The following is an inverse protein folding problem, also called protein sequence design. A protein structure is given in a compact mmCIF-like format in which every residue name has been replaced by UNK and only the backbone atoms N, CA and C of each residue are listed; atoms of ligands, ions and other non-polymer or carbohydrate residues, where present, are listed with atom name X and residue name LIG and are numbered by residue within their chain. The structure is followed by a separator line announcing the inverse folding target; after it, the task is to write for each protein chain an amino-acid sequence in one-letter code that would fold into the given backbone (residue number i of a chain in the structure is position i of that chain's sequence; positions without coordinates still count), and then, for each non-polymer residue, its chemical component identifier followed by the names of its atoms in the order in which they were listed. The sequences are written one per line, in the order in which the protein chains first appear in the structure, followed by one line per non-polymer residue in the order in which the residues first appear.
data_IF_900501407497
#
_entry.id   IF_900501407497
#
_cell.length_a   1.000
_cell.length_b   1.000
_cell.length_c   1.000
_cell.angle_alpha   90.00
_cell.angle_beta   90.00
_cell.angle_gamma   90.00
#
_symmetry.space_group_name_H-M   'P 1'
#
loop_
_entity.id
_entity.type
_entity.pdbx_description
1 polymer ?
#
# COMPACT_ATOMS: atom_id res chain seq x y z
N UNK A 1 2.50 28.01 5.39
CA UNK A 1 2.40 26.99 4.07
C UNK A 1 3.73 25.85 3.89
N UNK A 2 5.22 26.34 4.53
CA UNK A 2 5.81 25.61 3.94
C UNK A 2 6.12 24.82 5.26
N UNK A 3 5.68 25.19 6.72
CA UNK A 3 5.46 24.61 8.16
C UNK A 3 4.44 23.27 7.91
N UNK A 4 3.06 23.80 7.22
CA UNK A 4 1.88 22.60 7.29
C UNK A 4 2.63 21.97 6.06
N UNK A 5 3.53 21.81 5.24
CA UNK A 5 3.80 21.20 4.16
C UNK A 5 4.63 19.76 4.93
N UNK A 6 5.76 20.16 5.55
CA UNK A 6 7.04 19.68 6.25
C UNK A 6 6.25 18.99 7.37
N UNK A 7 5.05 19.18 8.02
CA UNK A 7 4.00 18.32 8.98
C UNK A 7 3.63 16.79 8.21
N UNK A 8 3.16 16.81 6.63
CA UNK A 8 2.75 16.07 6.31
C UNK A 8 3.61 15.01 5.50
N UNK A 9 4.84 15.12 5.37
CA UNK A 9 5.83 14.28 5.20
C UNK A 9 6.13 13.14 5.67
N UNK A 10 5.91 11.91 5.24
CA UNK A 10 6.06 10.91 5.99
C UNK A 10 7.22 10.31 5.12
N UNK A 11 7.87 8.98 5.68
CA UNK A 11 8.74 8.38 4.92
C UNK A 11 8.57 6.73 4.95
N UNK A 12 8.70 6.05 4.28
CA UNK A 12 8.51 4.65 3.62
C UNK A 12 9.92 4.07 4.32
N UNK A 13 9.87 3.57 5.68
CA UNK A 13 10.88 2.48 6.30
C UNK A 13 11.31 1.68 5.68
N UNK A 14 10.77 0.68 5.00
CA UNK A 14 10.82 -0.71 4.43
C UNK A 14 10.27 -2.06 5.29
N UNK A 15 11.86 -2.67 5.50
CA UNK A 15 11.98 -3.44 5.53
C UNK A 15 13.31 -3.70 6.71
N UNK A 16 13.61 -3.01 6.63
CA UNK A 16 15.11 -3.60 7.31
C UNK A 16 15.39 -3.07 8.55
N UNK A 17 15.02 -1.71 9.07
CA UNK A 17 14.30 -1.13 10.40
C UNK A 17 13.09 -1.54 10.95
N UNK A 18 13.44 -2.24 12.75
CA UNK A 18 12.52 -2.73 13.65
C UNK A 18 11.33 -1.58 13.43
N UNK A 19 9.94 -2.02 13.94
CA UNK A 19 8.95 -0.69 14.24
C UNK A 19 9.44 -0.07 15.05
N UNK A 20 9.99 -0.63 16.42
CA UNK A 20 10.72 0.32 17.34
C UNK A 20 11.99 1.17 17.01
N UNK A 21 12.37 0.76 16.30
CA UNK A 21 13.94 1.97 15.42
C UNK A 21 13.45 2.69 14.60
N UNK A 22 12.08 2.44 14.12
CA UNK A 22 11.29 3.78 12.89
C UNK A 22 10.89 4.53 13.59
N UNK A 23 10.02 4.18 14.80
CA UNK A 23 9.25 5.18 15.48
C UNK A 23 10.33 6.27 16.77
N UNK A 24 11.33 5.23 17.19
CA UNK A 24 12.78 6.56 17.78
C UNK A 24 12.89 7.42 16.78
N UNK A 25 13.39 7.04 15.46
CA UNK A 25 14.23 7.49 14.33
C UNK A 25 12.98 8.42 14.02
N UNK A 26 11.82 8.30 13.86
CA UNK A 26 10.85 9.58 13.42
C UNK A 26 10.71 10.36 14.27
N UNK A 27 10.29 10.24 15.47
CA UNK A 27 10.57 11.06 16.49
C UNK A 27 11.74 11.86 16.82
N UNK A 28 12.78 11.56 16.59
CA UNK A 28 14.23 12.08 16.66
C UNK A 28 14.17 13.45 15.22
N UNK A 29 13.54 13.15 14.34
CA UNK A 29 14.13 13.80 12.82
C UNK A 29 12.78 14.44 12.73
N UNK A 30 11.51 14.38 13.40
CA UNK A 30 10.50 15.43 13.69
C UNK A 30 9.27 14.92 11.67
N UNK A 31 9.83 13.48 12.05
CA UNK A 31 8.80 12.94 10.77
C UNK A 31 7.53 12.25 11.43
N UNK A 32 6.64 13.09 10.82
CA UNK A 32 5.37 12.66 11.34
C UNK A 32 4.57 10.92 11.16
N UNK A 33 4.66 10.61 9.76
CA UNK A 33 3.93 9.95 9.18
C UNK A 33 5.41 8.93 8.66
N UNK A 34 4.82 7.78 8.68
CA UNK A 34 5.49 6.54 8.46
C UNK A 34 4.87 5.30 8.15
N UNK A 35 5.27 4.01 7.06
CA UNK A 35 4.74 3.35 6.91
C UNK A 35 5.87 2.12 7.07
N UNK A 36 5.56 0.94 7.39
CA UNK A 36 6.71 0.25 7.79
C UNK A 36 6.16 -1.40 6.55
N UNK A 37 6.69 -2.24 6.80
CA UNK A 37 6.26 -3.93 6.16
C UNK A 37 6.48 -4.53 7.22
N UNK A 38 5.77 -5.76 7.15
CA UNK A 38 5.33 -6.73 8.00
C UNK A 38 5.42 -8.03 7.70
N UNK A 39 6.28 -8.23 6.38
CA UNK A 39 5.98 -9.65 5.70
C UNK A 39 7.51 -10.65 6.22
N UNK A 40 9.09 -10.08 6.82
CA UNK A 40 10.14 -10.40 7.22
C UNK A 40 10.47 -9.69 8.19
N UNK A 41 11.31 -10.54 9.15
CA UNK A 41 12.53 -10.42 9.78
C UNK A 41 13.22 -8.24 9.32
N UNK A 42 13.19 -7.87 11.05
CA UNK A 42 12.51 -7.76 12.11
C UNK A 42 11.05 -7.61 12.43
N UNK A 43 10.64 -7.19 11.24
CA UNK A 43 9.03 -6.94 11.49
C UNK A 43 8.44 -8.36 10.62
N UNK A 44 8.49 -8.83 10.68
CA UNK A 44 7.58 -10.40 10.06
C UNK A 44 6.20 -10.73 10.97
N UNK A 45 5.47 -11.01 11.05
CA UNK A 45 3.78 -10.71 11.55
C UNK A 45 3.77 -11.46 12.31
N UNK A 46 4.63 -12.92 12.55
CA UNK A 46 4.46 -13.34 13.89
C UNK A 46 5.16 -12.50 15.27
N UNK A 47 6.22 -12.03 15.00
CA UNK A 47 7.02 -11.18 15.92
C UNK A 47 5.85 -9.86 16.44
N UNK A 48 4.69 -9.65 16.37
CA UNK A 48 4.32 -9.22 16.88
C UNK A 48 2.60 -9.43 17.41
N UNK A 49 3.46 -10.11 18.79
CA UNK A 49 2.69 -9.94 20.37
C UNK A 49 1.81 -8.86 20.40
N UNK A 50 0.65 -9.14 21.09
CA UNK A 50 -0.01 -8.32 22.28
C UNK A 50 0.74 -7.03 22.89
N UNK A 51 2.18 -7.44 23.54
CA UNK A 51 2.89 -6.91 24.23
C UNK A 51 3.78 -5.67 23.25
N UNK A 52 4.31 -6.64 22.46
CA UNK A 52 5.14 -5.25 20.91
C UNK A 52 3.82 -4.49 20.23
N UNK A 53 2.71 -4.81 19.93
CA UNK A 53 1.96 -4.38 19.46
C UNK A 53 1.82 -2.87 20.50
N UNK A 54 1.25 -3.10 21.60
CA UNK A 54 1.07 -2.07 22.44
C UNK A 54 2.50 -1.44 23.28
N UNK A 55 3.27 -1.60 22.98
CA UNK A 55 4.46 -0.69 23.18
C UNK A 55 4.55 0.32 21.97
N UNK A 56 4.17 -0.30 20.37
CA UNK A 56 4.85 0.45 19.44
C UNK A 56 3.82 1.40 19.33
N UNK A 57 2.40 1.27 19.73
CA UNK A 57 1.02 1.59 19.65
C UNK A 57 1.55 3.05 20.81
N UNK A 58 2.02 2.96 22.24
CA UNK A 58 2.38 3.84 22.89
C UNK A 58 3.09 4.87 22.81
N UNK A 59 4.19 4.46 22.30
CA UNK A 59 5.56 5.16 21.81
C UNK A 59 5.07 6.06 20.60
N UNK A 60 4.13 5.65 19.60
CA UNK A 60 3.90 6.56 18.53
C UNK A 60 2.79 7.54 19.06
N UNK A 61 1.72 6.85 19.90
CA UNK A 61 0.86 7.99 20.48
C UNK A 61 1.27 9.28 21.44
N UNK A 62 2.79 8.44 22.02
CA UNK A 62 3.42 9.40 22.61
C UNK A 62 4.02 10.36 22.32
N UNK A 63 4.64 10.21 20.93
CA UNK A 63 5.53 11.27 20.12
C UNK A 63 4.66 11.64 18.97
N UNK A 64 2.90 11.78 18.75
CA UNK A 64 2.06 12.02 17.62
C UNK A 64 2.75 11.90 16.92
N UNK A 65 2.77 10.11 16.52
CA UNK A 65 3.53 9.77 15.26
C UNK A 65 2.07 8.78 14.39
N UNK A 66 2.27 9.09 13.11
CA UNK A 66 0.86 7.96 12.61
C UNK A 66 1.76 6.93 11.54
N UNK A 67 1.21 6.14 12.15
CA UNK A 67 1.88 5.32 11.69
C UNK A 67 0.69 4.35 10.78
N UNK A 68 1.50 4.18 9.30
CA UNK A 68 0.85 3.16 8.27
C UNK A 68 1.82 1.60 8.43
N UNK A 69 0.91 0.80 7.42
CA UNK A 69 1.46 -0.59 7.00
C UNK A 69 1.24 -0.62 5.57
N UNK A 70 2.17 -0.92 4.84
CA UNK A 70 2.74 -1.59 3.69
C UNK A 70 2.83 -3.16 3.06
N UNK A 71 1.75 -3.63 2.33
CA UNK A 71 1.73 -5.05 2.04
C UNK A 71 3.05 -5.13 1.25
N UNK A 72 3.71 -6.58 1.16
CA UNK A 72 4.52 -7.25 -0.01
C UNK A 72 4.14 -6.90 -1.46
N UNK A 73 4.00 -6.18 -2.24
CA UNK A 73 3.75 -6.33 -3.39
C UNK A 73 4.64 -7.66 -4.58
N UNK A 74 5.11 -8.68 -3.97
CA UNK A 74 5.37 -9.49 -4.50
C UNK A 74 4.68 -10.57 -4.14
N UNK A 75 3.74 -10.23 -3.14
CA UNK A 75 2.73 -11.21 -2.46
C UNK A 75 1.10 -10.96 -3.76
N UNK A 76 1.11 -11.79 -4.58
CA UNK A 76 0.16 -11.08 -5.54
C UNK A 76 -1.54 -11.85 -4.93
N UNK A 77 -2.09 -11.36 -4.82
CA UNK A 77 -3.74 -10.73 -4.45
C UNK A 77 -4.30 -11.63 -5.67
N UNK A 78 -4.12 -11.22 -7.00
CA UNK A 78 -4.34 -12.26 -7.70
C UNK A 78 -4.46 -13.08 -8.11
N UNK A 79 -3.84 -13.86 -7.27
CA UNK A 79 -3.91 -15.10 -7.22
C UNK A 79 -5.13 -16.21 -7.50
N UNK A 80 -5.13 -17.14 -8.28
CA UNK A 80 -5.94 -18.20 -8.56
C UNK A 80 -5.78 -19.23 -8.91
N UNK A 81 -5.63 -19.94 -7.93
CA UNK A 81 -4.46 -21.27 -7.81
C UNK A 81 -5.64 -21.91 -6.30
N UNK A 82 -6.27 -22.95 -6.34
CA UNK A 82 -7.25 -23.31 -4.79
C UNK A 82 -6.38 -23.53 -4.12
N UNK A 83 -4.88 -23.50 -3.97
CA UNK A 83 -4.22 -23.68 -2.76
C UNK A 83 -3.69 -22.46 -2.24
N UNK A 84 -3.45 -21.44 -2.90
CA UNK A 84 -3.06 -20.18 -2.44
C UNK A 84 -4.03 -19.55 -2.14
N UNK A 85 -5.08 -19.15 -2.29
CA UNK A 85 -6.10 -18.35 -2.30
C UNK A 85 -6.38 -17.88 -1.15
N UNK A 86 -6.90 -18.81 -0.20
CA UNK A 86 -7.03 -18.95 1.25
C UNK A 86 -6.11 -18.22 2.26
N UNK A 87 -4.87 -18.84 1.65
CA UNK A 87 -3.17 -18.24 2.31
C UNK A 87 -3.28 -16.72 2.09
N UNK A 88 -3.67 -15.96 0.54
CA UNK A 88 -4.08 -14.84 0.20
C UNK A 88 -5.23 -13.88 0.49
N UNK A 89 -6.18 -14.55 0.80
CA UNK A 89 -7.08 -14.01 1.69
C UNK A 89 -6.65 -13.46 3.45
N UNK A 90 -6.34 -14.62 3.99
CA UNK A 90 -5.52 -14.47 5.27
C UNK A 90 -4.24 -13.19 5.51
N UNK A 91 -3.48 -13.48 4.44
CA UNK A 91 -2.54 -12.58 4.32
C UNK A 91 -3.21 -10.92 4.96
N UNK A 92 -4.34 -10.72 3.78
CA UNK A 92 -4.56 -9.03 4.11
C UNK A 92 -5.29 -9.13 5.15
N UNK A 93 -5.98 -10.17 5.66
CA UNK A 93 -6.91 -10.52 6.78
C UNK A 93 -6.26 -9.78 7.63
N UNK A 94 -4.55 -10.42 8.10
CA UNK A 94 -3.75 -9.94 9.44
C UNK A 94 -3.14 -8.90 8.89
N UNK A 95 -2.95 -8.13 7.99
CA UNK A 95 -2.41 -7.00 7.85
C UNK A 95 -3.52 -5.88 8.24
N UNK A 96 -4.89 -5.92 7.90
CA UNK A 96 -5.99 -5.78 8.65
C UNK A 96 -6.25 -5.96 10.04
N UNK A 97 -5.87 -7.05 10.72
CA UNK A 97 -6.28 -7.56 11.67
C UNK A 97 -4.68 -7.13 13.09
N UNK A 98 -3.76 -6.76 12.34
CA UNK A 98 -2.37 -6.12 12.83
C UNK A 98 -2.65 -4.45 12.93
N UNK A 99 -3.03 -3.83 11.99
CA UNK A 99 -3.62 -2.87 11.88
C UNK A 99 -4.14 -2.54 12.92
N UNK A 100 -5.30 -2.76 13.43
CA UNK A 100 -6.28 -2.51 14.63
C UNK A 100 -5.26 -2.96 15.83
N UNK A 101 -4.26 -3.72 15.49
CA UNK A 101 -3.28 -3.92 17.13
C UNK A 101 -2.35 -2.98 17.30
N UNK A 102 -1.88 -2.53 16.26
CA UNK A 102 -1.05 -1.33 16.49
C UNK A 102 -1.31 -0.08 16.17
N UNK A 103 -2.43 0.49 16.25
CA UNK A 103 -3.38 1.75 16.06
C UNK A 103 -2.81 2.40 14.65
N UNK A 104 -2.41 1.48 13.59
CA UNK A 104 -1.90 2.13 12.53
C UNK A 104 -3.64 2.41 11.75
N UNK A 105 -3.20 3.58 11.02
CA UNK A 105 -4.13 4.52 10.59
C UNK A 105 -4.51 4.12 9.00
N UNK A 106 -3.44 3.67 8.09
CA UNK A 106 -3.44 2.97 6.72
C UNK A 106 -2.90 1.52 6.60
N UNK A 107 -3.34 1.31 5.19
CA UNK A 107 -2.45 -0.27 4.82
C UNK A 107 -2.76 -0.21 3.48
N UNK A 108 -1.54 -0.04 2.88
CA UNK A 108 -1.52 0.12 1.37
C UNK A 108 -1.22 -1.01 0.93
N UNK A 109 -2.27 -1.02 0.02
CA UNK A 109 -2.30 -2.52 -0.88
C UNK A 109 -2.10 -2.64 -2.16
N UNK A 110 -1.86 -3.64 -2.81
CA UNK A 110 -1.66 -3.53 -4.67
C UNK A 110 -2.66 -4.39 -4.75
N UNK A 111 -3.23 -4.42 -6.09
CA UNK A 111 -3.99 -5.20 -7.21
C UNK A 111 -3.25 -6.54 -7.55
N UNK A 112 -1.82 -6.60 -7.36
CA UNK A 112 -1.37 -7.79 -7.38
C UNK A 112 -0.98 -8.16 -8.75
N UNK A 113 -0.97 -9.08 -9.68
CA UNK A 113 0.25 -9.25 -11.14
C UNK A 113 -0.33 -10.01 -11.63
N UNK A 114 -0.35 -9.97 -13.07
CA UNK A 114 -0.61 -10.91 -13.85
C UNK A 114 0.64 -11.07 -14.74
N UNK A 115 0.19 -12.72 -15.51
CA UNK A 115 1.05 -12.81 -16.84
C UNK A 115 -0.25 -12.66 -17.99
N UNK A 116 0.56 -12.65 -19.27
CA UNK A 116 -0.15 -11.72 -20.86
C UNK A 116 -1.15 -12.91 -20.79
N UNK A 117 -0.73 -14.08 -20.89
CA UNK A 117 -2.26 -14.98 -20.77
C UNK A 117 -3.40 -14.93 -20.06
N UNK A 118 -3.87 -14.27 -18.95
CA UNK A 118 -4.37 -14.64 -18.27
C UNK A 118 -5.09 -13.70 -16.85
N UNK A 119 -5.03 -12.22 -17.68
CA UNK A 119 -5.06 -10.45 -17.42
C UNK A 119 -6.37 -10.60 -16.86
N UNK A 120 -7.60 -10.65 -17.72
CA UNK A 120 -8.96 -10.90 -17.43
C UNK A 120 -9.33 -11.36 -16.21
N UNK A 121 -8.95 -13.20 -15.70
CA UNK A 121 -9.01 -14.10 -14.93
C UNK A 121 -8.39 -13.31 -13.44
N UNK A 122 -7.09 -13.33 -13.31
CA UNK A 122 -6.12 -12.42 -12.06
C UNK A 122 -6.69 -10.98 -11.94
N UNK A 123 -7.63 -10.40 -12.72
CA UNK A 123 -7.82 -8.79 -12.72
C UNK A 123 -9.03 -9.19 -11.60
N UNK A 124 -10.32 -10.64 -12.48
CA UNK A 124 -11.16 -10.58 -11.87
C UNK A 124 -11.15 -10.99 -10.38
N UNK A 125 -10.20 -11.96 -10.26
CA UNK A 125 -9.58 -12.45 -9.07
C UNK A 125 -9.21 -11.28 -7.76
N UNK A 126 -8.04 -10.30 -7.76
CA UNK A 126 -7.77 -9.20 -7.56
C UNK A 126 -9.21 -8.58 -6.70
N UNK A 127 -9.51 -8.16 -7.55
CA UNK A 127 -11.22 -7.18 -7.33
C UNK A 127 -12.18 -8.16 -6.49
N UNK A 128 -12.62 -9.19 -6.60
CA UNK A 128 -13.04 -10.12 -5.56
C UNK A 128 -12.15 -10.01 -4.05
N UNK A 129 -10.88 -10.25 -4.34
CA UNK A 129 -10.01 -9.88 -3.07
C UNK A 129 -10.20 -9.29 -2.45
N UNK A 130 -9.61 -8.13 -2.71
CA UNK A 130 -10.12 -6.96 -2.35
C UNK A 130 -11.51 -6.80 -1.96
N UNK A 131 -12.80 -6.98 -2.18
CA UNK A 131 -14.25 -6.88 -1.98
C UNK A 131 -14.30 -6.94 -0.44
N UNK A 132 -13.68 -8.36 -0.63
CA UNK A 132 -13.37 -9.56 0.65
C UNK A 132 -12.83 -8.58 2.27
N UNK A 133 -11.74 -8.23 1.56
CA UNK A 133 -10.58 -7.56 2.28
C UNK A 133 -11.21 -6.22 2.60
N UNK A 134 -11.95 -5.51 1.81
CA UNK A 134 -12.42 -4.22 2.30
C UNK A 134 -14.24 -4.62 3.14
N UNK A 135 -14.36 -5.25 2.98
CA UNK A 135 -15.78 -5.57 3.42
C UNK A 135 -15.44 -6.27 5.35
N UNK A 136 -14.35 -6.15 5.05
CA UNK A 136 -13.35 -6.99 6.30
C UNK A 136 -13.11 -5.57 7.01
N UNK A 137 -12.45 -4.88 6.32
CA UNK A 137 -11.80 -3.71 7.13
C UNK A 137 -12.64 -2.57 7.39
N UNK A 138 -14.33 -2.51 6.63
CA UNK A 138 -15.12 -2.00 7.45
C UNK A 138 -15.39 -2.72 8.75
N UNK A 139 -15.30 -3.39 9.02
CA UNK A 139 -16.00 -4.15 10.29
C UNK A 139 -14.68 -4.13 11.48
N UNK A 140 -13.56 -3.80 11.05
CA UNK A 140 -12.58 -2.84 12.04
C UNK A 140 -12.01 -2.14 12.10
N UNK A 141 -12.27 -0.28 11.37
CA UNK A 141 -12.38 0.56 11.17
C UNK A 141 -10.96 0.50 10.48
N UNK A 142 -10.95 -0.34 9.72
CA UNK A 142 -9.25 0.15 9.07
C UNK A 142 -9.56 0.41 7.45
N UNK A 143 -8.50 1.51 7.27
CA UNK A 143 -8.26 2.27 5.97
C UNK A 143 -7.08 1.23 5.09
N UNK A 144 -7.86 0.91 3.92
CA UNK A 144 -7.16 0.67 2.81
C UNK A 144 -6.64 1.23 2.20
N UNK A 145 -5.14 1.84 1.50
CA UNK A 145 -5.41 2.41 0.60
C UNK A 145 -4.51 1.91 -1.07
N UNK A 146 -5.28 1.23 -1.81
CA UNK A 146 -5.11 0.53 -3.67
C UNK A 146 -3.26 2.03 -3.59
N UNK A 147 -2.54 1.15 -4.65
CA UNK A 147 -1.64 1.53 -5.28
C UNK A 147 -1.52 1.53 -6.34
N UNK A 148 -1.35 2.96 -7.17
CA UNK A 148 -1.08 2.81 -8.63
C UNK A 148 0.22 2.11 -8.89
N UNK A 149 0.69 1.19 -9.54
CA UNK A 149 1.79 0.44 -9.85
C UNK A 149 2.29 0.77 -11.22
N UNK A 150 3.57 0.62 -11.46
CA UNK A 150 3.97 0.75 -12.74
C UNK A 150 3.47 0.36 -14.03
N UNK A 151 3.57 0.68 -14.76
CA UNK A 151 3.80 -0.25 -16.02
C UNK A 151 5.09 -0.72 -16.80
N UNK A 152 4.95 -2.12 -16.99
CA UNK A 152 5.90 -2.94 -17.43
C UNK A 152 5.91 -2.59 -19.21
N UNK A 153 6.87 -3.24 -19.68
CA UNK A 153 7.27 -3.41 -21.44
C UNK A 153 6.47 -4.25 -21.65
N UNK A 154 5.74 -4.22 -22.97
CA UNK A 154 5.04 -5.13 -23.33
C UNK A 154 5.22 -6.53 -23.41
N UNK A 155 6.59 -6.79 -23.86
CA UNK A 155 6.78 -7.95 -24.06
C UNK A 155 7.56 -8.74 -22.30
N UNK A 156 7.29 -7.80 -21.41
CA UNK A 156 7.35 -8.35 -19.99
C UNK A 156 6.66 -9.34 -19.91
N UNK A 157 7.32 -10.50 -18.84
CA UNK A 157 6.70 -11.46 -18.64
C UNK A 157 5.25 -11.47 -17.40
N UNK A 158 5.72 -10.51 -16.59
CA UNK A 158 4.72 -9.81 -15.46
C UNK A 158 4.36 -8.63 -15.68
N UNK A 159 3.04 -8.35 -15.16
CA UNK A 159 2.68 -6.98 -15.51
C UNK A 159 1.81 -6.69 -14.42
N UNK A 160 2.03 -5.77 -13.49
CA UNK A 160 1.40 -5.62 -11.99
C UNK A 160 -0.05 -4.56 -12.24
N UNK A 161 -1.02 -4.37 -11.49
CA UNK A 161 -2.11 -4.59 -11.39
C UNK A 161 -2.46 -3.29 -10.44
N UNK A 162 -3.42 -2.25 -10.27
CA UNK A 162 -3.56 -1.57 -11.36
C UNK A 162 -2.13 -0.49 -12.00
N UNK A 163 -1.68 -0.44 -13.00
CA UNK A 163 -0.74 -0.11 -13.88
C UNK A 163 -0.88 1.34 -14.65
N UNK A 164 -2.20 1.89 -14.88
CA UNK A 164 -2.72 2.80 -15.81
C UNK A 164 -3.57 3.53 -15.25
N UNK A 165 -3.85 4.63 -15.64
CA UNK A 165 -5.38 5.43 -15.20
C UNK A 165 -6.38 4.75 -15.25
N UNK A 166 -6.76 3.48 -16.46
CA UNK A 166 -8.17 3.13 -16.66
C UNK A 166 -8.36 2.09 -15.96
N UNK A 167 -7.45 1.21 -16.04
CA UNK A 167 -7.57 0.02 -14.65
C UNK A 167 -7.58 0.28 -13.35
N UNK A 168 -6.89 1.79 -12.93
CA UNK A 168 -7.11 2.22 -11.22
C UNK A 168 -8.46 3.26 -11.19
N UNK A 169 -8.69 3.56 -11.83
CA UNK A 169 -10.42 4.24 -12.33
C UNK A 169 -11.24 2.67 -12.09
N UNK A 170 -11.20 1.67 -12.65
CA UNK A 170 -12.03 0.34 -12.66
C UNK A 170 -11.65 -0.28 -11.41
N UNK A 171 -10.69 -0.52 -10.85
CA UNK A 171 -10.74 -0.65 -9.16
C UNK A 171 -11.82 0.07 -8.48
N UNK A 172 -11.80 1.32 -8.33
CA UNK A 172 -12.53 2.14 -7.61
C UNK A 172 -14.46 2.37 -8.19
N UNK A 173 -13.90 2.00 -9.61
CA UNK A 173 -15.81 1.76 -9.92
C UNK A 173 -16.46 0.57 -9.28
N UNK A 174 -15.66 -0.39 -9.25
CA UNK A 174 -15.52 -1.81 -8.55
C UNK A 174 -15.59 -1.87 -7.40
N UNK A 175 -15.23 -1.42 -6.48
CA UNK A 175 -14.97 -1.25 -5.11
C UNK A 175 -15.31 0.32 -4.41
N UNK A 176 -16.73 0.68 -4.44
CA UNK A 176 -17.34 1.74 -3.99
C UNK A 176 -17.40 1.44 -2.34
N UNK A 177 -16.23 2.33 -1.31
CA UNK A 177 -16.29 1.86 -0.14
C UNK A 177 -15.49 3.22 0.51
N UNK A 178 -15.36 3.50 1.77
CA UNK A 178 -14.89 4.45 1.93
C UNK A 178 -13.62 4.25 2.76
N UNK A 179 -14.21 2.74 2.98
CA UNK A 179 -12.63 2.10 3.58
C UNK A 179 -11.80 1.62 2.44
N UNK A 180 -11.91 2.13 0.98
CA UNK A 180 -10.73 2.14 -0.11
C UNK A 180 -10.78 3.25 -0.64
N UNK A 181 -9.29 4.01 -0.39
CA UNK A 181 -9.12 4.91 -0.94
C UNK A 181 -7.48 4.74 -1.79
N UNK A 182 -6.85 5.79 -2.62
CA UNK A 182 -5.69 5.74 -3.27
C UNK A 182 -4.47 6.12 -2.60
N UNK A 183 -3.32 5.41 -2.37
CA UNK A 183 -2.43 5.37 -2.36
C UNK A 183 -1.52 6.28 -4.13
N UNK A 184 -1.22 7.50 -4.37
CA UNK A 184 -0.84 7.52 -5.43
C UNK A 184 0.68 7.77 -5.55
N UNK A 185 1.22 7.00 -5.84
CA UNK A 185 2.68 7.04 -6.44
C UNK A 185 3.33 7.16 -7.71
N UNK A 186 3.46 8.73 -7.60
CA UNK A 186 4.02 9.30 -8.94
C UNK A 186 5.06 8.96 -9.50
N UNK A 187 5.96 7.86 -9.64
CA UNK A 187 7.04 7.55 -9.84
C UNK A 187 6.51 6.84 -10.80
N UNK A 188 5.40 5.74 -10.39
CA UNK A 188 5.06 4.72 -11.29
C UNK A 188 3.65 5.57 -12.19
N UNK A 189 3.50 6.61 -12.19
CA UNK A 189 2.27 7.16 -12.68
C UNK A 189 3.01 7.98 -14.08
N UNK A 190 4.57 8.11 -13.62
CA UNK A 190 5.95 8.86 -14.72
C UNK A 190 5.93 8.11 -16.09
N UNK A 191 5.97 6.79 -15.68
CA UNK A 191 5.94 5.58 -16.66
C UNK A 191 4.50 5.61 -17.81
N UNK A 192 3.31 5.70 -17.13
CA UNK A 192 2.56 6.17 -17.73
C UNK A 192 2.28 6.77 -19.12
N UNK A 193 1.97 6.64 -20.48
CA UNK A 193 1.95 7.34 -21.49
C UNK A 193 1.33 9.31 -20.94
N UNK A 194 0.25 8.99 -20.34
CA UNK A 194 -0.32 10.28 -19.73
C UNK A 194 0.60 11.17 -18.76
N UNK A 195 1.46 10.27 -18.26
CA UNK A 195 2.08 10.60 -17.23
C UNK A 195 1.48 11.10 -15.64
N UNK A 196 2.17 11.39 -14.66
CA UNK A 196 1.56 12.26 -13.46
C UNK A 196 0.17 13.51 -13.68
N UNK A 197 0.47 14.37 -14.72
CA UNK A 197 -0.64 15.49 -14.55
C UNK A 197 -1.91 14.36 -15.25
N UNK A 198 -2.00 13.92 -16.63
CA UNK A 198 -3.05 12.78 -17.04
C UNK A 198 -3.58 12.00 -15.47
N UNK A 199 -2.39 11.66 -14.33
CA UNK A 199 -3.48 10.69 -13.40
C UNK A 199 -4.13 11.98 -12.84
N UNK A 200 -3.30 13.15 -12.52
CA UNK A 200 -3.99 14.00 -11.49
C UNK A 200 -5.72 14.80 -12.04
N UNK A 201 -5.59 14.66 -13.29
CA UNK A 201 -6.68 15.26 -14.47
C UNK A 201 -7.90 14.23 -14.48
N UNK A 202 -7.21 12.72 -14.48
CA UNK A 202 -8.35 11.42 -14.48
C UNK A 202 -8.75 11.43 -13.48
N UNK A 203 -8.20 11.24 -12.08
CA UNK A 203 -8.51 10.96 -11.29
C UNK A 203 -9.05 11.57 -9.93
N UNK A 204 -10.28 11.03 -9.62
CA UNK A 204 -11.06 11.76 -8.21
C UNK A 204 -10.17 11.62 -6.98
N UNK A 205 -9.86 13.13 -6.84
CA UNK A 205 -8.74 13.00 -5.94
C UNK A 205 -9.15 13.05 -4.73
N UNK A 206 -10.22 13.62 -4.24
CA UNK A 206 -11.31 13.34 -3.16
C UNK A 206 -11.14 11.55 -2.55
N UNK A 207 -10.61 10.61 -3.58
CA UNK A 207 -10.15 9.19 -3.07
C UNK A 207 -8.39 9.20 -2.80
N UNK A 208 -7.53 10.47 -2.87
CA UNK A 208 -6.18 9.98 -2.49
C UNK A 208 -5.83 11.06 -1.41
N UNK A 209 -5.62 9.52 -0.31
CA UNK A 209 -5.37 9.77 0.97
C UNK A 209 -3.20 9.68 1.29
N UNK A 210 -2.91 9.04 0.11
CA UNK A 210 -1.33 9.12 0.65
C UNK A 210 -0.62 9.71 -1.25
N UNK A 211 0.33 10.45 -1.18
CA UNK A 211 1.07 10.15 -2.19
C UNK A 211 2.23 10.07 -2.25
N UNK A 212 3.19 8.96 -2.80
CA UNK A 212 4.22 8.52 -2.70
C UNK A 212 5.57 9.03 -3.20
N UNK A 213 6.43 9.29 -3.42
CA UNK A 213 7.51 10.48 -4.23
C UNK A 213 8.43 9.69 -4.14
N UNK A 214 9.17 8.95 -5.09
CA UNK A 214 10.26 8.62 -5.20
C UNK A 214 11.02 8.64 -7.10
N UNK A 215 12.03 9.29 -7.07
CA UNK A 215 12.83 9.64 -8.23
C UNK A 215 13.53 7.94 -8.93
N UNK A 216 13.23 8.83 -10.28
CA UNK A 216 13.40 7.92 -10.97
C UNK A 216 14.24 8.30 -12.90
N UNK A 217 14.88 7.31 -13.44
CA UNK A 217 15.31 7.86 -14.60
C UNK A 217 14.22 8.03 -15.95
N UNK A 218 13.29 7.54 -15.67
CA UNK A 218 11.95 6.94 -16.72
C UNK A 218 12.12 6.26 -18.00
N UNK A 219 12.78 5.50 -17.56
CA UNK A 219 13.56 4.28 -18.60
C UNK A 219 12.68 2.95 -17.57
N UNK A 220 12.75 2.63 -16.24
CA UNK A 220 12.83 1.51 -15.33
C UNK A 220 11.68 1.36 -13.85
N UNK A 221 11.12 0.91 -13.47
CA UNK A 221 11.22 1.31 -11.82
C UNK A 221 12.27 1.01 -11.02
N UNK A 222 13.04 2.25 -10.49
CA UNK A 222 14.31 2.16 -9.54
C UNK A 222 13.91 3.53 -9.15
N UNK A 223 14.25 3.25 -7.64
CA UNK A 223 13.72 4.17 -6.77
C UNK A 223 15.69 5.02 -6.84
N UNK A 224 15.79 6.35 -6.82
CA UNK A 224 16.87 6.65 -7.29
C UNK A 224 17.24 7.70 -5.36
N UNK A 225 18.34 8.12 -5.58
CA UNK A 225 18.46 8.74 -4.30
C UNK A 225 18.50 10.33 -4.56
#
# INVERSE_FOLDING_TARGET
MKEALRQRIGVDVGRRVSAEEAVCWAAENEVYYFDIQTDIAPNALESFDNSRCRNIRELCEENGLHLGLHTLSGVNIAEISPHLRDATDAYLKNYIDLSGKLGAEWIVVHGGYHFTGCQKIRKKASIERLKKAVDYAEKQDALLLLENLNGEPELAEVHYMPDNLEDTQYYFDQIQSPHLKWSFTINHAHFDSIGIPGFIEGMDMSLCEEVRVADNNGEYEIHMK
#
